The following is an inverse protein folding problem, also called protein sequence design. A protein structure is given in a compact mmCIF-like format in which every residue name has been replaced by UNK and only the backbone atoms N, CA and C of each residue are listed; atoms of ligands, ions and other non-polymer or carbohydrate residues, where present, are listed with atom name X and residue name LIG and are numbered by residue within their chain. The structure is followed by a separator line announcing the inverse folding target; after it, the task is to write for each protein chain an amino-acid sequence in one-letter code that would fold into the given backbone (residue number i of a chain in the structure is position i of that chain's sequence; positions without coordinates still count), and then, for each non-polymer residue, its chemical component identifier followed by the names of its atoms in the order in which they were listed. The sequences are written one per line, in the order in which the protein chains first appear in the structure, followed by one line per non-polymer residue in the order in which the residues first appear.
data_IF_003771585267
#
_entry.id   IF_003771585267
#
_cell.length_a   1.000
_cell.length_b   1.000
_cell.length_c   1.000
_cell.angle_alpha   90.00
_cell.angle_beta   90.00
_cell.angle_gamma   90.00
#
_symmetry.space_group_name_H-M   'P 1'
#
loop_
_entity.id
_entity.type
_entity.pdbx_description
1 polymer ?
#
# COMPACT_ATOMS: atom_id res chain seq x y z
N UNK A 1 -13.63 -9.68 20.08
CA UNK A 1 -13.57 -8.39 18.92
C UNK A 1 -12.00 -8.63 18.42
N UNK A 2 -12.35 -9.50 17.12
CA UNK A 2 -11.18 -9.57 15.74
C UNK A 2 -11.55 -8.32 15.38
N UNK A 3 -10.85 -7.44 15.25
CA UNK A 3 -10.37 -6.75 14.35
C UNK A 3 -10.00 -6.80 13.05
N UNK A 4 -10.95 -6.15 12.36
CA UNK A 4 -10.78 -6.80 10.38
C UNK A 4 -9.03 -6.85 10.21
N UNK A 5 -9.50 -7.88 9.68
CA UNK A 5 -7.61 -7.82 9.05
C UNK A 5 -6.82 -6.69 8.27
N UNK A 6 -6.13 -6.26 8.65
CA UNK A 6 -5.12 -4.87 8.00
C UNK A 6 -5.30 -5.17 6.75
N UNK A 7 -6.05 -4.20 5.89
CA UNK A 7 -6.12 -4.28 4.45
C UNK A 7 -4.62 -3.36 4.19
N UNK A 8 -3.58 -4.30 3.44
CA UNK A 8 -2.12 -3.77 2.88
C UNK A 8 -1.94 -3.54 1.31
N UNK A 9 -1.95 -2.48 0.87
CA UNK A 9 -0.98 -2.44 -0.34
C UNK A 9 0.23 -1.95 -0.59
N UNK A 10 1.06 -2.54 -1.29
CA UNK A 10 2.56 -2.99 -0.90
C UNK A 10 2.62 -2.54 -2.21
N UNK A 11 3.75 -0.93 -2.47
CA UNK A 11 4.21 -0.50 -3.18
C UNK A 11 5.66 -0.78 -3.56
N UNK A 12 6.37 -1.22 -4.51
CA UNK A 12 8.18 -1.44 -4.36
C UNK A 12 8.09 -1.49 -5.71
N UNK A 13 9.17 -0.59 -6.17
CA UNK A 13 9.57 -0.87 -8.30
C UNK A 13 10.47 -2.30 -8.25
N UNK A 14 10.85 -3.14 -7.50
CA UNK A 14 11.63 -4.30 -6.86
C UNK A 14 10.86 -5.74 -6.87
N UNK A 15 10.54 -6.01 -7.96
CA UNK A 15 9.46 -7.42 -7.92
C UNK A 15 9.89 -8.40 -6.76
N UNK A 16 10.70 -8.57 -7.16
CA UNK A 16 11.95 -9.63 -5.60
C UNK A 16 11.89 -9.29 -4.05
N UNK A 17 11.78 -7.84 -3.99
CA UNK A 17 11.74 -7.67 -2.56
C UNK A 17 10.63 -7.64 -2.46
N UNK A 18 9.46 -7.46 -3.33
CA UNK A 18 8.03 -7.18 -3.39
C UNK A 18 7.30 -8.10 -2.85
N UNK A 19 8.09 -9.40 -3.11
CA UNK A 19 7.17 -11.01 -3.46
C UNK A 19 7.65 -10.84 -1.85
N UNK A 20 9.08 -11.09 -1.42
CA UNK A 20 9.74 -11.18 -0.53
C UNK A 20 9.05 -10.57 1.01
N UNK A 21 8.53 -9.18 0.39
CA UNK A 21 7.87 -8.65 1.77
C UNK A 21 6.20 -9.28 1.84
N UNK A 22 5.34 -9.64 0.87
CA UNK A 22 4.21 -10.23 0.91
C UNK A 22 4.66 -11.31 1.61
N UNK A 23 5.19 -12.02 1.01
CA UNK A 23 5.26 -13.41 1.79
C UNK A 23 5.67 -13.24 3.95
N UNK A 24 6.31 -12.34 4.22
CA UNK A 24 6.26 -12.00 5.00
C UNK A 24 5.03 -11.46 6.43
N UNK A 25 4.07 -10.60 5.02
CA UNK A 25 3.03 -10.00 5.28
C UNK A 25 1.82 -10.96 5.72
N UNK A 26 2.02 -12.18 4.63
CA UNK A 26 1.07 -13.17 4.51
C UNK A 26 1.08 -14.20 5.71
N UNK A 27 2.35 -14.33 6.10
CA UNK A 27 2.40 -15.13 7.49
C UNK A 27 1.89 -14.41 8.69
N UNK A 28 1.27 -13.04 8.72
CA UNK A 28 0.39 -12.57 9.53
C UNK A 28 -0.82 -12.72 9.64
N UNK A 29 -1.80 -13.36 10.42
CA UNK A 29 -3.35 -13.87 10.11
C UNK A 29 -3.91 -12.30 10.14
N UNK A 30 -3.53 -11.34 10.92
CA UNK A 30 -4.42 -10.35 11.19
C UNK A 30 -3.64 -9.29 9.78
N UNK A 31 -3.26 -9.44 8.58
CA UNK A 31 -2.37 -8.67 7.62
C UNK A 31 -3.10 -9.20 6.21
N UNK A 32 -4.03 -8.62 4.99
CA UNK A 32 -4.16 -9.18 4.22
C UNK A 32 -3.68 -8.22 3.13
N UNK A 33 -2.32 -8.41 1.91
CA UNK A 33 -2.35 -7.61 1.50
C UNK A 33 -3.17 -7.69 -0.07
N UNK A 34 -4.08 -6.41 -0.12
CA UNK A 34 -5.25 -6.54 -1.17
C UNK A 34 -4.87 -5.95 -2.25
N UNK A 35 -3.57 -5.34 -2.59
CA UNK A 35 -2.78 -4.66 -4.11
C UNK A 35 -1.72 -4.60 -3.81
N UNK A 36 -1.35 -4.99 -5.25
CA UNK A 36 0.35 -4.46 -5.46
C UNK A 36 0.71 -3.91 -6.42
N UNK A 37 2.11 -2.59 -6.44
CA UNK A 37 2.21 -1.65 -7.13
C UNK A 37 3.66 -2.02 -7.69
N UNK A 38 3.79 -1.72 -8.63
CA UNK A 38 5.42 -1.07 -9.30
C UNK A 38 5.92 0.41 -9.03
N UNK A 39 4.97 1.07 -9.02
CA UNK A 39 5.20 2.76 -9.08
C UNK A 39 4.41 3.57 -7.93
N UNK A 40 3.98 4.73 -7.90
CA UNK A 40 3.56 5.44 -7.39
C UNK A 40 2.29 5.86 -8.01
N UNK A 41 2.23 6.12 -9.41
CA UNK A 41 1.20 6.50 -10.02
C UNK A 41 0.13 5.52 -9.94
N UNK A 42 0.76 4.04 -9.98
CA UNK A 42 -0.23 2.81 -10.21
C UNK A 42 -0.43 2.69 -8.69
N UNK A 43 0.06 2.67 -7.29
CA UNK A 43 -0.41 2.50 -5.91
C UNK A 43 -1.26 4.03 -5.61
N UNK A 44 -1.38 5.00 -6.22
CA UNK A 44 -2.46 5.75 -5.77
C UNK A 44 -3.42 5.58 -6.55
N UNK A 45 -3.84 4.97 -7.90
CA UNK A 45 -4.77 4.22 -8.96
C UNK A 45 -5.72 3.33 -7.90
N UNK A 46 -4.51 1.98 -7.67
CA UNK A 46 -5.02 1.24 -6.59
C UNK A 46 -5.55 1.38 -5.13
N UNK A 47 -4.86 2.31 -4.71
CA UNK A 47 -5.43 3.11 -3.35
C UNK A 47 -7.33 3.17 -3.14
N UNK A 48 -7.31 3.99 -4.55
CA UNK A 48 -8.72 4.31 -4.79
C UNK A 48 -9.84 3.42 -4.92
N UNK A 49 -9.43 2.51 -5.32
CA UNK A 49 -10.15 0.75 -5.82
C UNK A 49 -10.23 0.08 -4.82
N UNK A 50 -8.89 -0.02 -4.02
CA UNK A 50 -9.26 -1.17 -3.12
C UNK A 50 -8.88 -0.64 -1.63
N UNK A 51 -9.18 0.96 -1.74
CA UNK A 51 -9.33 1.63 -0.10
C UNK A 51 -8.63 0.73 0.76
N UNK A 52 -7.14 0.39 0.97
CA UNK A 52 -6.40 0.28 1.82
C UNK A 52 -6.61 1.04 3.37
N UNK A 53 -6.02 0.20 4.13
CA UNK A 53 -6.14 0.49 5.67
C UNK A 53 -4.82 1.07 5.32
N UNK A 54 -3.81 0.53 5.26
CA UNK A 54 -2.10 1.15 5.13
C UNK A 54 -1.58 0.77 3.58
N UNK A 55 -0.45 1.91 3.10
CA UNK A 55 -0.30 1.65 1.98
C UNK A 55 1.81 1.48 2.53
N UNK A 56 2.10 0.88 2.11
CA UNK A 56 3.62 -0.03 2.29
C UNK A 56 4.75 0.51 1.31
N UNK A 57 5.06 1.74 1.17
CA UNK A 57 5.46 2.55 -0.09
C UNK A 57 6.83 2.86 -0.12
N UNK A 58 7.64 2.35 -1.22
CA UNK A 58 9.19 2.44 -1.38
C UNK A 58 9.18 4.07 -1.55
N UNK A 59 10.42 4.55 -1.48
CA UNK A 59 10.42 5.91 -1.35
C UNK A 59 11.59 6.33 -2.46
N UNK A 60 11.99 5.39 -3.29
CA UNK A 60 12.88 5.50 -4.31
C UNK A 60 12.44 4.46 -5.43
N UNK A 61 11.31 6.00 -5.74
CA UNK A 61 10.45 4.75 -7.35
C UNK A 61 11.13 5.94 -8.09
N UNK A 62 11.48 5.62 -9.55
CA UNK A 62 11.53 6.33 -10.50
C UNK A 62 10.89 6.82 -11.60
N UNK A 63 9.59 7.09 -10.97
CA UNK A 63 8.37 8.00 -11.57
C UNK A 63 8.03 8.90 -10.77
N UNK A 64 6.46 8.74 -10.10
CA UNK A 64 6.66 9.57 -9.01
C UNK A 64 7.33 9.33 -7.71
N UNK A 65 7.82 10.00 -7.03
CA UNK A 65 8.70 9.63 -5.77
C UNK A 65 7.90 8.82 -5.08
N UNK A 66 8.26 8.39 -3.94
CA UNK A 66 6.74 8.00 -2.59
C UNK A 66 6.22 9.04 -2.05
N UNK A 67 7.12 9.85 -1.82
CA UNK A 67 6.61 11.67 -1.22
C UNK A 67 5.65 11.97 -1.73
N UNK A 68 5.47 12.23 -2.91
CA UNK A 68 4.54 12.77 -4.33
C UNK A 68 3.34 11.67 -4.17
N UNK A 69 3.58 10.50 -4.31
CA UNK A 69 2.34 9.16 -4.08
C UNK A 69 2.03 9.36 -2.82
N UNK A 70 2.60 9.46 -1.40
CA UNK A 70 1.76 9.78 -0.01
C UNK A 70 1.05 10.99 0.09
N UNK A 71 1.90 12.02 -0.67
CA UNK A 71 0.89 13.16 -0.76
C UNK A 71 -0.53 13.61 -1.48
N UNK A 72 -0.50 12.53 -2.11
CA UNK A 72 -1.89 12.31 -2.86
C UNK A 72 -2.68 11.81 -2.28
N UNK A 73 -2.43 10.37 -1.79
CA UNK A 73 -2.99 9.33 -0.84
C UNK A 73 -3.75 10.11 0.47
N UNK A 74 -2.97 11.22 0.88
CA UNK A 74 -3.39 11.70 2.09
C UNK A 74 -3.89 12.70 1.81
N UNK A 75 -4.28 13.43 0.25
CA UNK A 75 -5.13 14.85 0.50
C UNK A 75 -6.51 13.88 -0.24
N UNK A 76 -6.60 12.35 -0.66
CA UNK A 76 -7.83 11.94 -1.00
C UNK A 76 -8.84 11.62 -0.20
N UNK A 77 -9.89 11.62 -0.06
CA UNK A 77 -11.20 11.56 -0.01
C UNK A 77 -11.35 10.71 1.30
N UNK A 78 -10.51 9.62 1.47
CA UNK A 78 -10.23 8.12 2.08
C UNK A 78 -8.70 7.58 2.38
N UNK A 79 -7.85 8.48 2.93
CA UNK A 79 -6.71 8.18 3.05
C UNK A 79 -6.23 7.06 3.57
N UNK A 80 -5.48 6.30 3.16
CA UNK A 80 -4.99 5.08 4.32
C UNK A 80 -4.68 5.70 6.17
N UNK A 81 -5.53 4.95 7.13
CA UNK A 81 -4.65 5.23 8.39
C UNK A 81 -5.80 6.13 8.99
N UNK A 82 -6.38 6.40 8.97
CA UNK A 82 -7.66 7.62 9.38
C UNK A 82 -9.07 6.75 9.40
N UNK A 83 -9.12 5.68 10.26
CA UNK A 83 -10.63 5.24 10.03
C UNK A 83 -11.24 6.60 10.76
N UNK A 84 -12.02 7.10 10.60
CA UNK A 84 -13.12 7.69 11.27
C UNK A 84 -14.04 7.34 11.26
#
# INVERSE_FOLDING_TARGET
MTGDALRVLLTDDEPLYRATVRRLLDASPCVTVVAEAGTGREAVALAADFCPDLVLMDVRMPDIDGIMATAQLTASPHPPGCSS
#
